data_IF_064403458678
#
_entry.id   IF_064403458678
#
_cell.length_a   1.000
_cell.length_b   1.000
_cell.length_c   1.000
_cell.angle_alpha   90.00
_cell.angle_beta   90.00
_cell.angle_gamma   90.00
#
_symmetry.space_group_name_H-M   'P 1'
#
loop_
_entity.id
_entity.type
_entity.pdbx_description
1 polymer ?
#
# COMPACT_ATOMS: atom_id res chain seq x y z
N UNK A 1 -10.92 -13.21 28.20
CA UNK A 1 -10.18 -12.86 29.40
C UNK A 1 -10.21 -10.99 29.89
N UNK A 2 -11.39 -10.80 30.57
CA UNK A 2 -11.27 -9.20 30.87
C UNK A 2 -10.62 -8.57 32.07
N UNK A 3 -10.10 -7.66 31.76
CA UNK A 3 -9.16 -6.63 32.38
C UNK A 3 -9.57 -5.62 32.98
N UNK A 4 -9.70 -4.93 34.69
CA UNK A 4 -10.40 -3.87 34.80
C UNK A 4 -9.42 -2.74 36.05
N UNK A 5 -9.09 -1.58 35.58
CA UNK A 5 -8.61 -0.92 36.21
C UNK A 5 -9.01 0.32 36.84
N UNK A 6 -8.87 0.49 37.54
CA UNK A 6 -9.53 1.98 38.51
C UNK A 6 -8.52 2.70 38.57
N UNK A 7 -8.66 4.25 37.61
CA UNK A 7 -8.16 5.63 37.87
C UNK A 7 -8.66 6.42 38.34
N UNK A 8 -8.96 7.17 39.76
CA UNK A 8 -9.64 7.56 40.46
C UNK A 8 -10.63 6.34 40.53
N UNK A 9 -12.01 7.34 40.07
CA UNK A 9 -13.44 7.27 40.59
C UNK A 9 -13.76 6.60 39.11
N UNK A 10 -13.00 6.34 38.50
CA UNK A 10 -13.32 5.83 37.01
C UNK A 10 -12.54 4.44 36.79
N UNK A 11 -13.84 3.43 36.65
CA UNK A 11 -13.72 1.95 36.09
C UNK A 11 -13.66 1.94 34.80
N UNK A 12 -12.54 1.31 34.31
CA UNK A 12 -11.86 1.54 33.03
C UNK A 12 -12.07 -0.21 32.84
N UNK A 13 -13.39 -1.18 31.68
CA UNK A 13 -13.23 -2.73 31.40
C UNK A 13 -12.46 -2.61 30.42
N UNK A 14 -11.44 -3.51 29.77
CA UNK A 14 -10.99 -4.07 28.54
C UNK A 14 -10.92 -5.12 28.41
N UNK A 15 -12.27 -5.98 27.59
CA UNK A 15 -12.50 -7.11 26.74
C UNK A 15 -11.21 -6.98 25.59
N UNK A 16 -10.43 -8.64 26.02
CA UNK A 16 -10.00 -9.14 24.82
C UNK A 16 -10.44 -9.83 24.31
N UNK A 17 -11.07 -9.55 22.91
CA UNK A 17 -12.25 -10.80 22.65
C UNK A 17 -10.96 -11.01 21.21
N UNK A 18 -9.83 -12.28 21.20
CA UNK A 18 -8.66 -12.47 19.94
C UNK A 18 -8.22 -13.52 20.82
N UNK A 19 -7.85 -13.74 21.62
CA UNK A 19 -6.51 -14.68 22.29
C UNK A 19 -7.20 -16.10 21.02
N UNK A 20 -8.24 -16.63 21.76
CA UNK A 20 -7.94 -17.96 20.72
C UNK A 20 -7.93 -17.97 19.13
N UNK A 21 -8.31 -17.43 18.69
CA UNK A 21 -8.65 -17.22 16.95
C UNK A 21 -7.22 -16.62 16.74
N UNK A 22 -6.24 -15.85 17.22
CA UNK A 22 -4.85 -15.29 17.13
C UNK A 22 -3.80 -16.71 17.39
N UNK A 23 -4.09 -17.26 18.56
CA UNK A 23 -3.57 -18.79 18.82
C UNK A 23 -3.06 -19.88 17.81
N UNK A 24 -4.58 -19.98 17.27
CA UNK A 24 -4.95 -20.78 15.92
C UNK A 24 -4.39 -20.10 14.82
N UNK A 25 -4.34 -18.98 14.71
CA UNK A 25 -3.62 -18.59 13.36
C UNK A 25 -2.20 -18.60 13.45
N UNK A 26 -1.33 -17.87 14.71
CA UNK A 26 -0.12 -18.43 14.59
C UNK A 26 0.39 -19.80 14.87
N UNK A 27 -0.48 -20.66 15.40
CA UNK A 27 -0.01 -22.64 14.91
C UNK A 27 -0.21 -22.60 13.77
N UNK A 28 -1.22 -22.06 12.94
CA UNK A 28 -1.40 -22.87 11.21
C UNK A 28 -0.16 -21.95 10.24
N UNK A 29 0.20 -20.64 10.78
CA UNK A 29 1.35 -20.14 10.18
C UNK A 29 2.43 -20.82 10.39
N UNK A 30 2.57 -21.16 11.53
CA UNK A 30 4.09 -22.39 12.06
C UNK A 30 3.89 -23.58 10.98
N UNK A 31 2.81 -24.40 11.08
CA UNK A 31 2.65 -25.45 10.22
C UNK A 31 3.22 -25.14 8.56
N UNK A 32 2.51 -24.16 8.51
CA UNK A 32 2.93 -23.56 6.77
C UNK A 32 4.63 -23.15 6.75
N UNK A 33 4.85 -22.74 7.48
CA UNK A 33 6.38 -22.18 7.45
C UNK A 33 7.62 -23.71 7.55
N UNK A 34 7.27 -24.53 8.54
CA UNK A 34 7.82 -25.75 8.77
C UNK A 34 7.44 -26.39 7.38
N UNK A 35 6.51 -27.22 6.65
CA UNK A 35 6.07 -27.42 5.59
C UNK A 35 6.76 -27.10 4.32
N UNK A 36 6.98 -25.72 4.10
CA UNK A 36 8.19 -24.94 3.45
C UNK A 36 9.71 -25.61 3.62
N UNK A 37 9.85 -25.20 5.01
CA UNK A 37 11.26 -25.58 5.33
C UNK A 37 11.48 -27.02 4.63
N UNK A 38 10.40 -27.87 4.89
CA UNK A 38 10.67 -29.54 4.68
C UNK A 38 10.65 -29.67 2.94
N UNK A 39 10.05 -28.61 2.18
CA UNK A 39 10.19 -28.77 0.49
C UNK A 39 10.86 -28.51 0.14
N UNK A 40 12.08 -27.41 0.94
CA UNK A 40 13.18 -26.40 0.37
C UNK A 40 14.76 -27.54 0.88
N UNK A 41 14.24 -28.69 1.91
CA UNK A 41 15.05 -29.54 2.05
C UNK A 41 15.13 -31.12 1.10
N UNK A 42 13.74 -31.06 0.82
CA UNK A 42 13.43 -32.60 -0.04
C UNK A 42 13.82 -31.96 -1.20
N UNK A 43 13.70 -30.51 -1.75
CA UNK A 43 14.51 -29.88 -3.33
C UNK A 43 15.74 -30.07 -3.00
N UNK A 44 16.56 -29.83 -2.33
CA UNK A 44 18.34 -30.13 -2.11
C UNK A 44 18.85 -31.10 -2.23
N UNK A 45 17.69 -32.75 -2.12
CA UNK A 45 18.49 -33.72 -1.60
C UNK A 45 18.27 -34.54 -3.18
N UNK A 46 17.48 -34.11 -3.70
CA UNK A 46 17.03 -34.53 -5.38
C UNK A 46 18.13 -34.60 -5.84
N UNK A 47 18.46 -35.91 -6.68
CA UNK A 47 19.65 -35.65 -7.43
C UNK A 47 19.16 -34.63 -8.86
N UNK A 48 20.13 -34.04 -8.95
CA UNK A 48 20.33 -32.96 -10.38
C UNK A 48 19.96 -33.67 -11.65
N UNK A 49 18.89 -33.57 -11.97
CA UNK A 49 19.51 -33.68 -13.45
C UNK A 49 19.83 -32.35 -14.15
N UNK A 50 21.34 -32.56 -14.78
CA UNK A 50 21.56 -31.48 -15.30
C UNK A 50 21.22 -30.49 -16.34
N UNK A 51 20.51 -29.15 -16.16
CA UNK A 51 20.18 -28.20 -16.56
C UNK A 51 21.35 -27.46 -16.34
N UNK A 52 22.27 -27.14 -17.75
CA UNK A 52 23.01 -25.85 -17.68
C UNK A 52 22.37 -24.49 -17.69
N UNK A 53 22.46 -23.56 -16.53
CA UNK A 53 21.97 -22.12 -17.11
C UNK A 53 22.75 -21.51 -17.78
N UNK A 54 21.78 -20.92 -18.96
CA UNK A 54 22.63 -20.53 -20.17
C UNK A 54 23.24 -18.87 -18.99
N UNK A 55 24.43 -18.12 -19.48
CA UNK A 55 24.27 -16.90 -18.28
C UNK A 55 23.46 -15.38 -19.10
N UNK A 56 22.96 -15.16 -18.06
CA UNK A 56 21.93 -14.22 -18.33
C UNK A 56 22.82 -12.81 -18.78
N UNK A 57 22.29 -12.00 -19.62
CA UNK A 57 22.82 -11.10 -20.47
C UNK A 57 22.61 -9.83 -19.12
N UNK A 58 23.64 -8.98 -18.76
CA UNK A 58 23.69 -8.00 -17.49
C UNK A 58 22.99 -6.52 -18.06
N UNK A 59 22.05 -6.19 -16.94
CA UNK A 59 21.17 -5.21 -16.96
C UNK A 59 21.84 -3.88 -17.50
N UNK A 60 21.82 -3.15 -18.19
CA UNK A 60 22.16 -1.89 -18.28
C UNK A 60 21.88 -1.42 -17.85
N UNK A 61 23.07 -0.24 -16.91
CA UNK A 61 22.92 0.85 -16.10
C UNK A 61 21.89 1.61 -16.04
N UNK A 62 20.97 2.35 -14.87
CA UNK A 62 20.04 3.34 -15.05
C UNK A 62 20.77 4.32 -15.63
N UNK A 63 20.01 5.54 -16.76
CA UNK A 63 20.11 6.95 -16.81
C UNK A 63 20.01 7.72 -15.21
N UNK A 64 21.24 8.38 -15.31
CA UNK A 64 21.01 9.04 -13.81
C UNK A 64 20.19 10.33 -13.75
N UNK A 65 19.69 11.11 -12.51
CA UNK A 65 18.49 11.65 -12.85
C UNK A 65 19.02 12.76 -13.04
N UNK A 66 18.79 13.95 -13.74
CA UNK A 66 18.63 15.45 -13.32
C UNK A 66 18.57 16.21 -12.39
N UNK A 67 19.93 16.91 -11.68
CA UNK A 67 19.30 17.96 -10.32
C UNK A 67 18.67 19.29 -11.14
N UNK A 68 17.70 19.77 -10.24
CA UNK A 68 17.53 20.78 -10.52
C UNK A 68 18.55 21.91 -10.07
N UNK A 69 19.29 22.65 -10.61
CA UNK A 69 19.81 23.88 -10.30
C UNK A 69 19.04 24.90 -9.38
N UNK A 70 19.55 25.50 -8.99
CA UNK A 70 18.96 26.74 -8.14
C UNK A 70 18.76 27.56 -8.74
N UNK A 71 17.77 28.57 -8.17
CA UNK A 71 17.27 30.13 -8.13
C UNK A 71 18.55 31.24 -9.68
N UNK A 72 17.52 31.54 -10.28
CA UNK A 72 17.56 33.14 -10.98
C UNK A 72 16.52 33.97 -10.28
N UNK A 73 17.38 35.17 -10.16
CA UNK A 73 16.69 36.48 -9.68
C UNK A 73 15.62 36.76 -11.28
N UNK A 74 14.71 37.72 -10.94
CA UNK A 74 13.81 38.00 -12.12
C UNK A 74 14.28 38.98 -12.60
N UNK A 75 14.16 39.25 -13.69
CA UNK A 75 14.63 39.82 -14.87
C UNK A 75 13.33 40.24 -16.23
N UNK A 76 13.20 40.96 -17.19
CA UNK A 76 11.82 41.46 -17.87
C UNK A 76 11.71 40.62 -18.36
N UNK A 77 10.02 41.38 -18.86
CA UNK A 77 9.16 40.24 -19.85
C UNK A 77 9.25 40.67 -21.11
N UNK A 78 9.46 39.09 -21.16
CA UNK A 78 10.05 39.24 -23.29
C UNK A 78 8.45 39.18 -23.79
N UNK A 79 7.56 38.97 -25.09
CA UNK A 79 6.86 38.99 -25.42
C UNK A 79 6.46 37.43 -25.99
N UNK A 80 4.70 36.65 -25.98
CA UNK A 80 4.71 35.68 -26.07
C UNK A 80 5.17 34.96 -27.11
N UNK A 81 6.40 34.09 -27.06
CA UNK A 81 6.70 33.14 -28.02
C UNK A 81 5.93 31.78 -28.12
N UNK A 82 5.31 31.75 -29.06
CA UNK A 82 4.13 30.48 -29.51
C UNK A 82 4.64 29.07 -28.63
N UNK A 83 3.71 28.46 -28.15
CA UNK A 83 3.85 27.06 -27.63
C UNK A 83 4.64 26.15 -28.24
N UNK A 84 6.03 25.86 -28.27
CA UNK A 84 6.78 24.85 -28.75
C UNK A 84 6.09 23.56 -28.58
N UNK A 85 5.96 22.95 -29.20
CA UNK A 85 5.53 21.50 -29.49
C UNK A 85 5.78 20.23 -28.69
N UNK A 86 5.31 20.07 -27.22
CA UNK A 86 5.16 19.56 -26.11
C UNK A 86 5.95 17.96 -26.76
N UNK A 87 6.89 17.14 -26.52
CA UNK A 87 7.13 15.72 -26.45
C UNK A 87 5.65 15.39 -26.43
N UNK A 88 5.40 14.52 -27.10
CA UNK A 88 4.48 12.95 -26.70
C UNK A 88 5.25 12.72 -25.82
N UNK A 89 4.44 12.44 -24.36
CA UNK A 89 4.46 11.19 -23.58
C UNK A 89 4.15 9.93 -24.08
N UNK A 90 5.31 8.87 -23.61
CA UNK A 90 5.05 8.11 -24.38
C UNK A 90 4.32 7.33 -23.73
N UNK A 91 2.46 7.05 -24.81
CA UNK A 91 1.40 6.16 -24.25
C UNK A 91 2.25 4.89 -23.65
N UNK A 92 1.09 4.21 -21.93
CA UNK A 92 1.50 3.75 -21.44
C UNK A 92 0.43 2.80 -22.31
N UNK A 93 1.27 1.18 -22.24
CA UNK A 93 0.53 0.06 -23.30
C UNK A 93 -0.86 -0.19 -23.32
N UNK A 94 -1.25 0.07 -21.93
CA UNK A 94 -2.75 -0.37 -21.06
C UNK A 94 -3.70 0.81 -21.28
N UNK A 95 -3.20 2.45 -22.00
CA UNK A 95 -3.88 3.03 -22.10
C UNK A 95 -4.08 3.18 -23.84
N UNK A 96 -5.66 3.35 -23.83
CA UNK A 96 -6.37 4.07 -25.41
C UNK A 96 -5.44 4.89 -25.84
N UNK A 97 -5.55 5.43 -27.53
CA UNK A 97 -4.78 6.88 -28.06
C UNK A 97 -5.23 7.56 -27.19
N UNK A 98 -4.52 8.77 -26.91
CA UNK A 98 -4.90 9.89 -26.24
C UNK A 98 -5.50 9.54 -24.81
N UNK A 99 -5.90 8.23 -24.11
CA UNK A 99 -6.41 8.54 -22.44
C UNK A 99 -4.67 8.65 -21.88
N UNK A 100 -5.33 9.47 -20.39
CA UNK A 100 -4.53 8.96 -19.54
C UNK A 100 -4.51 8.39 -18.78
N UNK A 101 -3.72 8.45 -17.45
CA UNK A 101 -3.81 6.90 -16.82
C UNK A 101 -4.49 8.04 -15.40
N UNK A 102 -5.46 7.20 -15.29
CA UNK A 102 -6.30 8.05 -14.18
C UNK A 102 -7.43 6.19 -13.57
N UNK A 103 -7.28 6.94 -11.79
CA UNK A 103 -8.07 6.00 -11.08
C UNK A 103 -9.53 5.66 -11.07
N UNK A 104 -10.27 4.65 -11.57
CA UNK A 104 -11.77 4.51 -11.34
C UNK A 104 -12.11 3.60 -10.67
N UNK A 105 -12.75 3.35 -10.08
CA UNK A 105 -14.20 2.13 -9.50
C UNK A 105 -13.38 2.41 -7.78
N UNK A 106 -12.84 0.99 -7.39
CA UNK A 106 -12.66 0.73 -6.40
C UNK A 106 -11.19 1.58 -6.12
N UNK A 107 -10.14 1.63 -7.08
CA UNK A 107 -8.72 2.24 -7.10
C UNK A 107 -8.93 3.79 -6.65
N UNK A 108 -10.20 4.44 -7.25
CA UNK A 108 -10.23 5.98 -6.81
C UNK A 108 -10.82 5.66 -5.26
N UNK A 109 -11.64 5.24 -5.15
CA UNK A 109 -12.08 4.69 -3.23
C UNK A 109 -10.75 4.78 -2.70
N UNK A 110 -10.09 4.12 -3.03
CA UNK A 110 -8.40 3.26 -2.37
C UNK A 110 -7.99 4.90 -2.38
N UNK A 111 -7.45 5.15 -3.62
CA UNK A 111 -7.10 6.55 -3.65
C UNK A 111 -7.31 7.44 -2.76
N UNK A 112 -8.23 8.13 -2.69
CA UNK A 112 -9.46 8.97 -1.83
C UNK A 112 -9.11 8.74 -0.50
N UNK A 113 -8.91 7.94 0.15
CA UNK A 113 -8.19 7.28 1.31
C UNK A 113 -6.84 7.49 1.92
N UNK A 114 -5.97 6.78 0.60
CA UNK A 114 -5.11 7.00 0.73
C UNK A 114 -4.14 8.19 0.75
N UNK A 115 -4.61 9.47 -0.30
CA UNK A 115 -4.22 10.24 -1.05
C UNK A 115 -2.75 10.12 -1.18
N UNK A 116 -1.69 11.10 -1.04
CA UNK A 116 -0.72 10.92 -1.18
C UNK A 116 0.48 9.76 -0.83
N UNK A 117 -0.05 8.90 -0.44
CA UNK A 117 0.48 7.41 -0.10
C UNK A 117 0.38 6.67 -1.27
N UNK A 118 -0.67 6.44 -1.69
CA UNK A 118 -0.79 5.88 -3.14
C UNK A 118 -0.15 6.36 -4.37
N UNK A 119 -0.09 7.69 -4.32
CA UNK A 119 0.77 8.56 -5.65
C UNK A 119 -0.69 8.45 -6.67
N UNK A 120 0.12 9.37 -8.13
CA UNK A 120 -0.43 9.24 -9.14
C UNK A 120 -0.40 7.84 -9.48
N UNK A 121 -1.58 7.79 -10.86
CA UNK A 121 -1.57 6.34 -11.64
C UNK A 121 -0.37 6.90 -12.88
N UNK A 122 0.32 5.92 -13.31
CA UNK A 122 1.14 5.43 -13.95
C UNK A 122 1.08 4.71 -15.31
N UNK A 123 -0.04 4.00 -15.39
CA UNK A 123 -0.46 3.22 -15.94
C UNK A 123 -1.97 3.37 -16.10
N UNK A 124 -2.90 3.00 -17.16
CA UNK A 124 -4.38 3.09 -16.97
C UNK A 124 -4.42 1.55 -16.41
N UNK A 125 -6.11 1.30 -15.86
CA UNK A 125 -5.97 -0.65 -15.74
C UNK A 125 -5.77 -1.41 -16.84
N UNK A 126 -5.34 -2.95 -16.65
CA UNK A 126 -4.78 -3.57 -16.81
C UNK A 126 -5.01 -5.21 -16.49
N UNK A 127 -5.69 -5.88 -17.14
CA UNK A 127 -6.27 -7.37 -16.81
C UNK A 127 -4.20 -8.00 -16.18
N UNK A 128 -4.37 -8.41 -15.27
CA UNK A 128 -2.90 -9.74 -14.61
C UNK A 128 -2.75 -10.66 -15.68
N UNK A 129 -1.36 -10.59 -16.94
CA UNK A 129 -1.26 -11.25 -17.82
C UNK A 129 -0.82 -12.32 -17.42
N UNK A 130 -0.70 -12.69 -15.71
CA UNK A 130 -0.60 -14.01 -15.46
C UNK A 130 -1.82 -15.01 -15.60
N UNK A 131 -3.26 -14.30 -15.46
CA UNK A 131 -4.25 -15.22 -16.14
C UNK A 131 -5.33 -15.28 -14.53
N UNK A 132 -4.70 -14.32 -13.72
CA UNK A 132 -5.26 -14.65 -11.86
C UNK A 132 -6.65 -13.81 -11.81
N UNK A 133 -7.30 -13.38 -12.52
CA UNK A 133 -8.50 -12.66 -13.01
C UNK A 133 -8.51 -11.30 -12.37
N UNK A 134 -7.40 -10.90 -11.62
CA UNK A 134 -7.13 -9.47 -11.02
C UNK A 134 -7.07 -8.48 -12.39
N UNK A 135 -7.57 -7.21 -11.61
CA UNK A 135 -6.96 -6.14 -12.42
C UNK A 135 -6.02 -4.83 -11.80
N UNK A 136 -5.25 -4.85 -12.14
CA UNK A 136 -3.57 -4.29 -12.22
C UNK A 136 -3.71 -3.07 -12.40
N UNK A 137 -3.29 -2.10 -11.80
CA UNK A 137 -2.52 -0.48 -12.52
C UNK A 137 -1.41 0.20 -11.29
N UNK A 138 -0.27 0.47 -12.21
CA UNK A 138 0.61 0.93 -11.67
C UNK A 138 0.19 2.18 -11.30
N UNK A 139 1.14 2.84 -10.06
CA UNK A 139 1.54 3.78 -9.69
C UNK A 139 2.93 4.48 -9.71
N UNK A 140 3.20 5.86 -9.50
CA UNK A 140 4.35 6.18 -9.11
C UNK A 140 4.96 5.64 -7.71
N UNK A 141 4.08 5.42 -6.77
CA UNK A 141 4.83 4.82 -5.33
C UNK A 141 4.21 3.55 -5.56
N UNK A 142 3.98 2.45 -6.17
CA UNK A 142 3.34 1.31 -6.15
C UNK A 142 2.80 0.34 -7.19
N UNK A 143 1.90 -0.40 -6.39
CA UNK A 143 0.91 -1.21 -7.69
C UNK A 143 -0.43 -1.51 -6.75
N UNK A 144 -1.68 -1.33 -7.52
CA UNK A 144 -2.90 -1.33 -7.28
C UNK A 144 -3.28 -2.57 -7.95
N UNK A 145 -3.69 -3.35 -7.32
CA UNK A 145 -4.66 -4.20 -8.01
C UNK A 145 -6.04 -4.59 -7.10
N UNK A 146 -6.94 -5.21 -8.05
CA UNK A 146 -8.31 -4.88 -7.61
C UNK A 146 -8.69 -6.82 -7.85
N UNK A 147 -9.01 -7.36 -6.58
CA UNK A 147 -9.18 -8.82 -6.66
C UNK A 147 -10.46 -9.44 -6.79
N UNK A 148 -10.44 -10.11 -7.57
CA UNK A 148 -12.48 -9.98 -8.27
C UNK A 148 -13.27 -11.08 -7.39
N UNK A 149 -12.34 -11.99 -7.15
CA UNK A 149 -13.07 -13.40 -6.25
C UNK A 149 -13.40 -12.53 -4.76
N UNK A 150 -12.40 -11.73 -4.31
CA UNK A 150 -12.89 -11.07 -2.89
C UNK A 150 -13.67 -9.78 -2.77
N UNK A 151 -13.69 -9.15 -4.32
CA UNK A 151 -13.75 -7.58 -4.73
C UNK A 151 -13.62 -6.71 -3.63
N UNK A 152 -11.97 -7.01 -3.88
CA UNK A 152 -10.76 -6.48 -2.61
C UNK A 152 -10.01 -5.18 -3.40
N UNK A 153 -9.87 -4.14 -3.85
CA UNK A 153 -8.96 -3.25 -3.95
C UNK A 153 -8.13 -2.90 -3.11
N UNK A 154 -6.67 -3.49 -3.49
CA UNK A 154 -5.38 -3.01 -2.93
C UNK A 154 -4.51 -2.13 -3.51
N UNK A 155 -3.39 -1.27 -2.44
CA UNK A 155 -2.54 -0.91 -3.04
C UNK A 155 -1.20 -2.18 -2.07
N UNK A 156 -0.04 -1.47 -3.07
CA UNK A 156 1.21 -2.42 -2.37
C UNK A 156 2.35 -1.46 -3.25
N UNK A 157 3.54 -0.80 -2.17
CA UNK A 157 4.94 -0.59 -1.98
C UNK A 157 5.66 -1.93 -2.23
N UNK A 158 5.23 -3.02 -2.11
CA UNK A 158 5.78 -4.37 -1.96
C UNK A 158 6.23 -4.83 -1.08
N UNK A 159 6.08 -4.29 0.11
CA UNK A 159 6.39 -4.22 1.74
C UNK A 159 5.15 -4.05 2.57
N UNK A 160 4.50 -2.83 2.23
CA UNK A 160 3.52 -2.18 2.97
C UNK A 160 1.85 -2.57 1.97
N UNK A 161 0.94 -2.65 2.60
CA UNK A 161 -0.38 -3.26 1.96
C UNK A 161 -1.42 -2.24 2.43
N UNK A 162 -2.51 -1.59 1.56
CA UNK A 162 -3.78 -0.81 1.89
C UNK A 162 -4.85 -2.04 1.27
N UNK A 163 -6.03 -2.48 1.93
CA UNK A 163 -6.96 -2.59 1.17
C UNK A 163 -8.32 -2.11 1.83
N UNK A 164 -9.30 -2.28 0.36
CA UNK A 164 -10.63 -1.46 1.24
C UNK A 164 -11.15 -2.94 1.50
N UNK A 165 -11.47 -2.93 2.11
CA UNK A 165 -12.32 -4.27 2.84
C UNK A 165 -13.94 -3.83 3.07
N UNK A 166 -14.85 -4.58 3.37
CA UNK A 166 -16.14 -3.87 4.33
C UNK A 166 -16.07 -3.27 5.61
N UNK A 167 -15.03 -3.80 6.38
CA UNK A 167 -14.39 -3.26 7.31
C UNK A 167 -13.72 -1.95 6.93
N UNK A 168 -13.98 -1.61 6.32
CA UNK A 168 -13.03 -0.08 5.36
C UNK A 168 -11.52 -0.62 5.38
N UNK A 169 -10.84 0.57 5.33
CA UNK A 169 -9.31 0.55 5.10
C UNK A 169 -8.15 0.07 5.92
N UNK A 170 -8.06 -1.39 5.95
CA UNK A 170 -6.93 -2.35 6.43
C UNK A 170 -5.80 -2.13 6.28
N UNK A 171 -4.39 -1.97 6.76
CA UNK A 171 -3.19 -2.06 6.33
C UNK A 171 -2.39 -3.31 7.52
N UNK A 172 -1.48 -3.93 6.36
CA UNK A 172 -0.67 -4.93 6.96
C UNK A 172 0.22 -4.71 6.44
N UNK A 173 1.80 -5.35 6.86
CA UNK A 173 3.28 -5.38 6.29
C UNK A 173 3.15 -6.88 5.77
N UNK A 174 4.18 -6.62 5.40
CA UNK A 174 5.19 -8.29 4.96
C UNK A 174 4.65 -8.87 4.03
N UNK A 175 5.20 -10.53 3.46
CA UNK A 175 5.08 -10.70 2.42
C UNK A 175 3.82 -11.15 1.59
N UNK A 176 2.76 -10.93 2.18
CA UNK A 176 1.64 -11.27 2.26
C UNK A 176 0.78 -10.58 1.19
N UNK A 177 0.28 -10.88 -0.07
CA UNK A 177 -0.61 -9.78 -0.75
C UNK A 177 -2.16 -9.73 -0.25
N UNK A 178 -2.24 -10.65 0.32
CA UNK A 178 -3.80 -10.39 1.30
C UNK A 178 -3.51 -10.44 2.46
N UNK A 179 -4.94 -9.52 2.75
CA UNK A 179 -4.70 -9.15 4.13
C UNK A 179 -4.93 -10.25 5.34
N UNK A 180 -4.54 -10.69 6.08
CA UNK A 180 -4.51 -11.54 6.94
C UNK A 180 -5.23 -11.35 7.73
N UNK A 181 -5.86 -12.28 8.48
CA UNK A 181 -7.52 -11.64 9.83
C UNK A 181 -6.97 -10.86 10.61
N UNK A 182 -5.49 -10.50 11.10
CA UNK A 182 -4.88 -9.51 12.00
C UNK A 182 -4.53 -8.40 11.22
N UNK A 183 -5.06 -8.06 10.36
CA UNK A 183 -4.88 -7.02 9.38
C UNK A 183 -5.93 -5.63 10.25
N UNK A 184 -4.72 -4.45 10.31
CA UNK A 184 -5.16 -3.49 11.35
C UNK A 184 -5.95 -2.40 10.38
N UNK A 185 -7.09 -1.79 11.28
CA UNK A 185 -7.62 -0.35 10.55
C UNK A 185 -6.65 0.77 10.15
N UNK A 186 -6.80 1.51 9.33
CA UNK A 186 -5.18 1.80 8.73
C UNK A 186 -5.04 3.26 9.32
N UNK A 187 -6.13 3.41 10.39
CA UNK A 187 -6.27 4.63 11.05
C UNK A 187 -5.49 4.24 12.80
N UNK A 188 -5.21 3.46 13.31
CA UNK A 188 -4.28 3.03 14.28
C UNK A 188 -2.48 3.15 14.27
N UNK A 189 -1.91 3.69 13.33
CA UNK A 189 -1.05 3.22 12.60
C UNK A 189 -0.12 4.80 13.10
N UNK A 190 -1.39 5.77 13.41
CA UNK A 190 -0.34 7.53 13.53
C UNK A 190 -0.66 7.62 15.27
N UNK A 191 -0.83 6.54 16.10
CA UNK A 191 -0.87 6.97 17.30
C UNK A 191 0.44 6.22 18.11
N UNK A 192 0.83 4.90 17.36
CA UNK A 192 2.25 3.99 17.95
C UNK A 192 3.28 4.51 17.47
N UNK A 193 3.88 6.02 17.51
CA UNK A 193 5.05 7.16 17.83
C UNK A 193 5.82 6.20 19.13
N UNK A 194 6.99 5.71 19.18
CA UNK A 194 7.94 5.49 20.17
C UNK A 194 7.59 6.76 21.56
N UNK A 195 6.64 6.79 22.37
CA UNK A 195 6.72 7.75 23.79
C UNK A 195 8.14 7.73 24.21
N UNK A 196 9.17 8.52 23.36
CA UNK A 196 10.26 9.30 23.56
C UNK A 196 11.00 10.79 23.13
N UNK A 197 9.81 11.31 22.30
CA UNK A 197 9.81 12.75 22.45
C UNK A 197 9.01 13.45 22.96
N UNK A 198 8.96 14.30 23.39
CA UNK A 198 7.95 15.28 24.78
C UNK A 198 6.86 15.57 24.07
N UNK A 199 5.83 15.47 24.64
CA UNK A 199 4.72 16.37 24.50
C UNK A 199 4.87 17.60 23.45
N UNK A 200 4.54 17.65 22.42
CA UNK A 200 3.81 18.96 21.26
C UNK A 200 2.57 18.26 20.83
N UNK A 201 1.70 19.21 21.15
CA UNK A 201 0.21 18.73 20.58
C UNK A 201 0.20 18.62 18.54
N UNK A 202 -0.46 17.32 18.66
CA UNK A 202 -1.62 17.32 17.38
C UNK A 202 -2.40 15.93 17.12
N UNK A 203 -2.84 15.61 18.03
CA UNK A 203 -3.73 14.53 18.24
C UNK A 203 -5.16 14.69 19.23
N UNK A 204 -5.39 15.85 19.04
CA UNK A 204 -6.89 16.63 20.23
C UNK A 204 -7.89 17.51 18.60
N UNK A 205 -7.89 16.90 17.93
CA UNK A 205 -9.32 17.75 17.36
C UNK A 205 -10.24 17.13 16.75
N UNK A 206 -10.19 15.67 16.96
CA UNK A 206 -11.13 15.43 15.52
C UNK A 206 -12.41 14.74 17.16
N UNK A 207 -12.57 15.19 18.44
CA UNK A 207 -13.67 14.92 19.17
C UNK A 207 -14.46 16.03 19.43
N UNK A 208 -13.92 17.53 18.75
CA UNK A 208 -14.67 18.93 18.96
C UNK A 208 -15.34 19.37 17.70
N UNK A 209 -15.20 18.54 16.11
CA UNK A 209 -15.82 18.76 15.42
C UNK A 209 -17.24 18.29 15.31
N UNK A 210 -17.78 17.55 16.46
CA UNK A 210 -18.96 16.84 16.07
C UNK A 210 -19.92 17.26 18.11
N UNK A 211 -19.19 18.40 18.02
CA UNK A 211 -20.57 18.47 19.36
C UNK A 211 -20.91 20.14 18.69
N UNK A 212 -20.24 20.76 17.81
CA UNK A 212 -21.22 21.96 17.44
C UNK A 212 -21.97 21.71 16.37
N UNK A 213 -22.31 20.72 15.84
CA UNK A 213 -23.60 20.37 14.58
C UNK A 213 -24.79 20.43 15.60
N UNK A 214 -25.04 20.29 16.89
CA UNK A 214 -26.20 19.95 17.23
C UNK A 214 -27.13 21.01 18.38
N UNK A 215 -26.30 21.88 18.43
CA UNK A 215 -26.67 23.49 19.01
C UNK A 215 -27.52 24.06 17.36
N UNK A 216 -28.44 23.96 17.11
CA UNK A 216 -30.40 24.97 16.38
C UNK A 216 -30.73 24.40 16.36
#
# INVERSE_FOLDING_TARGET
MGYVFRLGQVGVFVEVTGQAAQEQAVEAQARQFAGLQQDRVRAALQPSASASPTPATAPSAPPTPPVPAATAKPAPVSPPVAPAPVPAVPADPYCRPGEQPQFHFGFATLSAKLGGRMGSPTSCEYGDPRGSGDTLQATDKGLSFYRQSTNTPTFTTGFEHWALTDADLVYWTGDSIDPPGDAQPAGVHSCLAPVTARVSASCRDLTRQAELALDV
#
